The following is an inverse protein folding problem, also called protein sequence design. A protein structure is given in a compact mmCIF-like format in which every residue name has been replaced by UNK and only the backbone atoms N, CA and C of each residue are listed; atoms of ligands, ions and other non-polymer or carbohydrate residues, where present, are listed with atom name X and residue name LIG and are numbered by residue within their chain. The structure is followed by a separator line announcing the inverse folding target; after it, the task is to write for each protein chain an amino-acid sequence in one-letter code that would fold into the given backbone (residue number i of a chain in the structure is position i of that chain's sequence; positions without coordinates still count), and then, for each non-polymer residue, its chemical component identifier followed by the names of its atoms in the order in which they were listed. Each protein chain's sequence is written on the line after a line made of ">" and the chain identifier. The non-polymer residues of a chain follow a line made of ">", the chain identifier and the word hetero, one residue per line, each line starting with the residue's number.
data_IF_943208044811
#
_entry.id   IF_943208044811
#
_cell.length_a   1.000
_cell.length_b   1.000
_cell.length_c   1.000
_cell.angle_alpha   90.00
_cell.angle_beta   90.00
_cell.angle_gamma   90.00
#
_symmetry.space_group_name_H-M   'P 1'
#
loop_
_entity.id
_entity.type
_entity.pdbx_description
1 polymer ?
#
# COMPACT_ATOMS: atom_id res chain seq x y z
N UNK A 1 28.70 8.89 69.98
CA UNK A 1 29.48 8.70 68.90
C UNK A 1 28.91 8.10 67.71
N UNK A 2 27.64 8.70 67.06
CA UNK A 2 26.50 7.67 65.78
C UNK A 2 26.82 8.29 64.39
N UNK A 3 26.62 7.39 63.67
CA UNK A 3 27.16 7.41 62.44
C UNK A 3 25.46 7.18 61.43
N UNK A 4 24.94 8.38 61.01
CA UNK A 4 23.54 7.94 60.41
C UNK A 4 24.44 7.59 59.05
N UNK A 5 23.64 6.63 58.46
CA UNK A 5 23.58 6.00 57.22
C UNK A 5 22.62 6.45 56.74
N UNK A 6 22.55 7.15 55.58
CA UNK A 6 21.68 8.09 54.54
C UNK A 6 21.20 6.92 53.45
N UNK A 7 20.36 6.20 53.56
CA UNK A 7 19.74 5.38 52.86
C UNK A 7 18.90 6.33 51.44
N UNK A 8 19.88 6.65 49.96
CA UNK A 8 19.57 6.78 48.99
C UNK A 8 18.75 6.13 48.25
N UNK A 9 17.45 6.21 47.88
CA UNK A 9 16.35 5.89 47.53
C UNK A 9 16.82 6.34 45.48
N UNK A 10 17.21 5.08 44.79
CA UNK A 10 17.35 5.47 43.65
C UNK A 10 16.01 5.30 42.75
N UNK A 11 15.52 6.52 42.86
CA UNK A 11 14.09 6.24 41.48
C UNK A 11 14.18 6.02 39.99
N UNK A 12 14.51 4.94 39.89
CA UNK A 12 13.91 4.51 38.37
C UNK A 12 12.98 4.51 37.35
N UNK A 13 13.83 6.31 37.27
CA UNK A 13 12.67 6.47 35.88
C UNK A 13 12.54 5.56 34.48
N UNK A 14 11.47 4.71 34.38
CA UNK A 14 11.60 3.70 33.37
C UNK A 14 11.03 4.94 32.04
N UNK A 15 11.59 5.24 31.12
CA UNK A 15 11.26 5.99 30.09
C UNK A 15 11.01 4.51 29.37
N UNK A 16 9.56 4.71 29.23
CA UNK A 16 8.55 3.66 28.55
C UNK A 16 9.21 4.36 26.68
N UNK A 17 10.11 4.28 25.69
CA UNK A 17 10.29 4.44 24.77
C UNK A 17 8.79 4.25 23.74
N UNK A 18 7.79 5.26 24.02
CA UNK A 18 6.59 5.15 22.55
C UNK A 18 7.39 5.40 20.78
N UNK A 19 7.22 3.67 20.50
CA UNK A 19 7.60 4.11 19.14
C UNK A 19 5.77 4.19 18.48
N UNK A 20 5.13 5.32 18.71
CA UNK A 20 4.58 5.51 17.70
C UNK A 20 5.09 6.08 16.19
N UNK A 21 4.55 5.96 15.28
CA UNK A 21 5.35 6.21 14.18
C UNK A 21 5.07 7.69 14.52
N UNK A 22 6.05 8.22 14.25
CA UNK A 22 7.07 9.83 14.19
C UNK A 22 8.04 9.49 13.46
N UNK A 23 7.75 9.93 12.26
CA UNK A 23 8.61 10.34 11.27
C UNK A 23 9.57 10.77 11.99
N UNK A 24 10.71 10.65 13.00
CA UNK A 24 11.49 10.98 13.82
C UNK A 24 12.92 11.52 13.24
N UNK A 25 13.10 12.99 13.38
CA UNK A 25 14.13 13.58 12.55
C UNK A 25 15.69 12.59 12.86
N UNK A 26 15.54 11.15 12.76
CA UNK A 26 16.53 10.50 12.47
C UNK A 26 16.05 9.44 11.14
N UNK A 27 15.03 9.64 10.41
CA UNK A 27 14.42 9.26 9.19
C UNK A 27 15.55 8.74 8.15
N UNK A 28 15.96 7.18 8.09
CA UNK A 28 16.64 7.02 7.14
C UNK A 28 16.58 7.24 6.09
N UNK A 29 17.58 7.95 5.16
CA UNK A 29 16.91 8.47 3.97
C UNK A 29 17.01 7.58 2.42
N UNK A 30 16.05 7.74 1.61
CA UNK A 30 15.59 7.03 0.52
C UNK A 30 16.68 6.55 -0.23
N UNK A 31 17.90 6.91 -0.11
CA UNK A 31 19.05 6.16 -0.34
C UNK A 31 19.50 5.17 0.54
N UNK A 32 19.98 5.26 1.66
CA UNK A 32 19.84 4.31 2.82
C UNK A 32 19.29 3.25 2.55
N UNK A 33 17.79 3.26 2.10
CA UNK A 33 16.74 2.15 2.64
C UNK A 33 16.82 1.84 1.97
N UNK A 34 17.05 2.31 -0.12
CA UNK A 34 17.44 1.41 -0.80
C UNK A 34 18.67 0.64 -1.54
N UNK A 35 20.37 1.19 -0.85
CA UNK A 35 21.25 0.57 -0.42
C UNK A 35 21.12 -0.57 0.14
N UNK A 36 19.85 -0.55 1.27
CA UNK A 36 19.97 -1.63 1.99
C UNK A 36 19.24 -2.73 1.41
N UNK A 37 17.50 -2.60 0.97
CA UNK A 37 17.69 -3.27 0.15
C UNK A 37 16.62 -2.48 -1.75
N UNK A 38 17.74 -3.38 -2.61
CA UNK A 38 17.33 -2.63 -3.92
C UNK A 38 16.19 -2.64 -4.34
N UNK A 39 15.37 -3.82 -3.95
CA UNK A 39 13.87 -4.35 -4.39
C UNK A 39 12.79 -2.96 -4.08
N UNK A 40 13.17 -2.31 -2.69
CA UNK A 40 12.32 -0.99 -2.72
C UNK A 40 12.28 -0.14 -3.46
N UNK A 41 13.17 -0.67 -4.33
CA UNK A 41 13.24 0.59 -5.61
C UNK A 41 11.97 0.14 -6.90
N UNK A 42 11.19 -1.06 -6.70
CA UNK A 42 9.88 -1.53 -7.38
C UNK A 42 8.85 -0.61 -6.96
N UNK A 43 8.71 0.01 -5.61
CA UNK A 43 7.33 1.12 -5.21
C UNK A 43 6.49 0.86 -4.91
N UNK A 44 5.62 0.76 -5.51
CA UNK A 44 4.29 0.12 -5.07
C UNK A 44 3.89 -1.24 -5.81
N UNK A 45 4.80 -1.36 -6.73
CA UNK A 45 4.97 -3.22 -6.67
C UNK A 45 5.76 -3.97 -5.58
N UNK A 46 6.59 -3.28 -4.94
CA UNK A 46 7.03 -4.31 -3.76
C UNK A 46 6.13 -4.65 -2.66
N UNK A 47 6.73 -6.05 -2.94
CA UNK A 47 6.33 -6.80 -1.64
C UNK A 47 5.87 -5.90 -0.32
N UNK A 48 5.11 -6.84 0.65
CA UNK A 48 4.63 -6.05 2.02
C UNK A 48 6.19 -6.66 3.07
N UNK A 49 6.99 -5.98 3.60
CA UNK A 49 7.70 -6.10 4.48
C UNK A 49 7.09 -6.26 6.07
N UNK A 50 7.28 -7.08 6.51
CA UNK A 50 6.91 -7.27 7.88
C UNK A 50 7.73 -7.36 9.08
N UNK A 51 7.63 -6.20 9.80
CA UNK A 51 8.17 -5.17 11.00
C UNK A 51 7.61 -5.72 12.05
N UNK A 52 8.28 -6.81 13.08
CA UNK A 52 7.67 -6.51 14.14
C UNK A 52 7.53 -5.59 14.94
N UNK A 53 6.25 -4.93 15.41
CA UNK A 53 5.92 -3.86 16.70
C UNK A 53 5.43 -4.22 18.02
N UNK A 54 6.08 -4.15 18.94
CA UNK A 54 4.87 -4.07 19.86
C UNK A 54 3.61 -2.84 19.95
N UNK A 55 2.62 -3.63 20.32
CA UNK A 55 1.56 -3.17 20.57
C UNK A 55 1.22 -2.32 22.09
N UNK A 56 0.84 -0.99 21.95
CA UNK A 56 0.64 -0.54 23.17
C UNK A 56 -0.84 -1.19 23.92
N UNK A 57 -0.88 -1.56 24.83
CA UNK A 57 -1.74 -2.46 25.21
C UNK A 57 -3.16 -1.28 25.65
N UNK A 58 -4.40 -2.11 26.06
CA UNK A 58 -5.54 -1.46 26.18
C UNK A 58 -5.23 -1.00 27.62
N UNK A 59 -6.43 0.40 27.77
CA UNK A 59 -6.10 0.62 29.15
C UNK A 59 -7.61 0.02 29.44
N UNK A 60 -7.03 -0.33 31.06
CA UNK A 60 -7.90 -1.26 32.67
C UNK A 60 -8.83 -1.10 31.83
N UNK A 61 -9.76 -1.95 31.66
CA UNK A 61 -11.45 -2.34 31.73
C UNK A 61 -11.71 -2.41 30.34
N UNK A 62 -11.14 -1.63 29.46
CA UNK A 62 -11.10 -1.51 27.61
C UNK A 62 -11.14 -3.36 27.31
N UNK A 63 -11.86 -3.79 26.24
CA UNK A 63 -11.62 -5.24 25.97
C UNK A 63 -11.77 -4.76 24.19
N UNK A 64 -11.20 -5.25 23.47
CA UNK A 64 -11.26 -5.72 21.57
C UNK A 64 -12.63 -6.08 21.39
N UNK A 65 -13.43 -5.82 20.57
CA UNK A 65 -14.93 -6.58 20.14
C UNK A 65 -15.05 -6.46 18.49
N UNK A 66 -14.23 -5.45 18.44
CA UNK A 66 -15.11 -5.16 16.57
C UNK A 66 -13.83 -4.56 16.05
N UNK A 67 -13.40 -4.98 14.35
CA UNK A 67 -12.81 -4.51 13.98
C UNK A 67 -13.15 -3.90 12.30
N UNK A 68 -13.03 -2.93 11.88
CA UNK A 68 -12.92 -2.36 10.68
C UNK A 68 -11.39 -2.37 10.09
N UNK A 69 -11.76 -3.01 8.88
CA UNK A 69 -10.04 -3.14 8.10
C UNK A 69 -10.29 -2.94 6.57
N UNK A 70 -9.74 -1.80 6.18
CA UNK A 70 -9.34 -2.06 4.31
C UNK A 70 -7.91 -2.78 4.52
N UNK A 71 -7.79 -3.63 3.00
CA UNK A 71 -6.40 -3.98 2.40
C UNK A 71 -6.70 -4.08 1.19
N UNK A 72 -5.17 -3.19 0.68
CA UNK A 72 -4.72 -3.57 -1.12
C UNK A 72 -4.90 -4.82 -1.14
N UNK A 73 -4.61 -5.56 -2.29
CA UNK A 73 -4.32 -7.04 -2.93
C UNK A 73 -3.22 -7.20 -2.15
N UNK A 74 -2.49 -8.35 -2.43
CA UNK A 74 -1.44 -8.64 -2.34
C UNK A 74 -0.51 -8.82 -3.06
N UNK A 75 0.73 -9.26 -3.68
CA UNK A 75 1.74 -8.87 -4.58
C UNK A 75 0.86 -10.06 -5.59
N UNK A 76 1.37 -9.52 -6.79
CA UNK A 76 0.76 -9.75 -7.98
C UNK A 76 1.59 -9.73 -9.59
N UNK A 77 1.08 -10.13 -10.07
CA UNK A 77 1.51 -10.58 -11.79
C UNK A 77 1.22 -9.20 -12.17
N UNK A 78 1.99 -8.66 -12.98
CA UNK A 78 2.06 -7.20 -13.36
C UNK A 78 0.37 -7.31 -14.45
N UNK A 79 0.10 -6.28 -14.81
CA UNK A 79 -1.53 -6.38 -15.18
C UNK A 79 -1.13 -6.29 -16.80
N UNK A 80 -0.52 -6.11 -17.67
CA UNK A 80 -0.12 -5.58 -18.82
C UNK A 80 1.00 -6.80 -19.68
N UNK A 81 1.02 -7.32 -20.68
CA UNK A 81 1.17 -7.90 -20.85
C UNK A 81 2.23 -7.12 -22.33
N UNK A 82 1.60 -5.42 -22.29
CA UNK A 82 2.87 -4.84 -22.87
C UNK A 82 4.09 -4.63 -22.89
N UNK A 83 4.41 -4.60 -21.81
CA UNK A 83 5.85 -4.59 -21.24
C UNK A 83 6.44 -5.28 -21.57
N UNK A 84 6.47 -6.66 -21.55
CA UNK A 84 6.87 -7.64 -21.75
C UNK A 84 7.35 -7.99 -22.92
N UNK A 85 6.34 -7.62 -24.02
CA UNK A 85 6.07 -7.88 -25.23
C UNK A 85 7.46 -7.20 -26.04
N UNK A 86 6.91 -5.55 -25.40
CA UNK A 86 8.35 -4.63 -25.86
C UNK A 86 9.72 -5.26 -25.86
N UNK A 87 9.65 -5.37 -24.25
CA UNK A 87 11.27 -5.53 -23.76
C UNK A 87 11.92 -6.84 -24.78
N UNK A 88 11.03 -7.97 -24.70
CA UNK A 88 10.99 -9.95 -25.63
C UNK A 88 11.83 -9.40 -26.96
N UNK A 89 10.88 -8.71 -27.96
CA UNK A 89 11.12 -8.40 -29.22
C UNK A 89 12.25 -7.55 -29.51
N UNK A 90 12.75 -6.07 -28.07
CA UNK A 90 13.76 -5.68 -28.48
C UNK A 90 15.12 -6.52 -28.30
N UNK A 91 14.89 -7.34 -27.11
CA UNK A 91 16.02 -8.04 -27.20
C UNK A 91 15.81 -9.28 -27.81
N UNK A 92 15.29 -10.04 -28.24
CA UNK A 92 15.44 -10.83 -29.66
C UNK A 92 15.76 -10.23 -31.11
N UNK A 93 15.25 -8.86 -31.18
CA UNK A 93 15.96 -8.37 -32.14
C UNK A 93 17.91 -8.13 -32.06
N UNK A 94 17.98 -7.54 -30.86
CA UNK A 94 19.22 -6.92 -30.75
C UNK A 94 20.36 -8.66 -30.80
N UNK A 95 19.56 -9.87 -30.51
CA UNK A 95 20.57 -10.69 -30.12
C UNK A 95 20.31 -11.07 -31.60
N UNK A 96 19.36 -11.22 -32.42
CA UNK A 96 19.57 -11.79 -33.78
C UNK A 96 21.15 -11.02 -34.48
N UNK A 97 21.01 -9.87 -34.59
CA UNK A 97 21.97 -8.43 -34.71
C UNK A 97 23.22 -8.57 -34.29
N UNK A 98 23.78 -9.72 -33.12
CA UNK A 98 25.19 -10.09 -32.84
C UNK A 98 24.98 -8.36 -31.41
N UNK A 99 24.39 -7.68 -31.57
CA UNK A 99 24.76 -6.91 -30.53
C UNK A 99 24.66 -7.17 -29.29
N UNK A 100 24.02 -8.19 -28.71
CA UNK A 100 24.11 -8.39 -27.36
C UNK A 100 25.42 -8.83 -26.54
N UNK A 101 25.74 -8.21 -25.36
CA UNK A 101 26.63 -8.73 -24.23
C UNK A 101 26.38 -9.69 -23.54
N UNK A 102 27.58 -10.46 -23.24
CA UNK A 102 27.39 -11.76 -22.24
C UNK A 102 25.98 -11.34 -20.89
N UNK A 103 26.07 -9.88 -20.44
CA UNK A 103 25.16 -9.27 -19.41
C UNK A 103 23.84 -8.97 -20.10
N UNK A 104 24.14 -8.48 -21.56
CA UNK A 104 22.88 -8.52 -22.59
C UNK A 104 21.37 -9.62 -22.19
N UNK A 105 22.76 -11.07 -22.55
CA UNK A 105 22.22 -11.92 -22.77
C UNK A 105 21.52 -12.66 -21.38
N UNK A 106 22.21 -12.00 -20.42
CA UNK A 106 21.69 -12.39 -19.59
C UNK A 106 20.11 -11.79 -19.07
N UNK A 107 19.84 -10.68 -19.22
CA UNK A 107 18.65 -10.08 -19.50
C UNK A 107 18.00 -10.62 -20.32
N UNK A 108 18.18 -10.52 -21.17
CA UNK A 108 16.97 -11.37 -22.43
C UNK A 108 16.62 -12.60 -21.77
N UNK A 109 17.48 -13.63 -20.94
CA UNK A 109 17.47 -14.97 -20.49
C UNK A 109 16.00 -14.68 -19.56
N UNK A 110 16.71 -13.79 -18.42
CA UNK A 110 15.34 -13.03 -17.07
C UNK A 110 14.16 -12.42 -17.28
N UNK A 111 14.13 -11.71 -18.85
CA UNK A 111 12.82 -11.45 -18.88
C UNK A 111 12.19 -12.26 -19.26
N UNK A 112 12.89 -12.97 -20.66
CA UNK A 112 11.59 -14.20 -21.45
C UNK A 112 11.73 -15.31 -19.91
N UNK A 113 12.07 -15.46 -18.92
CA UNK A 113 11.69 -16.14 -17.89
C UNK A 113 10.14 -15.59 -17.12
N UNK A 114 10.92 -14.45 -16.59
CA UNK A 114 9.58 -13.68 -16.52
C UNK A 114 8.40 -13.18 -17.14
N UNK A 115 8.66 -13.05 -18.77
CA UNK A 115 7.37 -13.33 -19.65
C UNK A 115 6.97 -14.38 -19.59
N UNK A 116 7.31 -15.74 -19.12
CA UNK A 116 6.89 -16.91 -19.80
C UNK A 116 5.95 -17.22 -18.37
N UNK A 117 6.30 -16.58 -17.52
CA UNK A 117 6.16 -17.06 -15.91
C UNK A 117 4.29 -15.91 -15.65
N UNK A 118 4.40 -15.16 -16.64
CA UNK A 118 3.49 -14.08 -16.73
C UNK A 118 2.23 -14.79 -17.78
N UNK A 119 2.43 -15.66 -18.73
CA UNK A 119 1.28 -15.73 -19.59
C UNK A 119 0.42 -16.32 -18.77
N UNK A 120 -0.92 -16.07 -19.23
CA UNK A 120 -2.24 -16.48 -18.61
C UNK A 120 -2.41 -16.21 -16.88
N UNK A 121 -1.44 -14.99 -16.75
CA UNK A 121 -1.68 -14.70 -15.20
C UNK A 121 -0.74 -13.13 -14.60
N UNK A 122 -1.73 -12.86 -15.84
CA UNK A 122 -1.43 -10.90 -15.82
C UNK A 122 -2.52 -10.61 -14.66
N UNK A 123 -2.21 -9.80 -14.12
CA UNK A 123 -2.82 -9.13 -13.31
C UNK A 123 -3.41 -10.07 -11.83
N UNK A 124 -3.04 -11.09 -12.01
CA UNK A 124 -3.78 -12.57 -10.97
C UNK A 124 -2.71 -12.16 -9.86
N UNK A 125 -3.26 -12.54 -8.31
CA UNK A 125 -2.40 -12.59 -7.11
C UNK A 125 -1.34 -13.68 -7.22
N UNK A 126 -0.40 -13.75 -6.82
CA UNK A 126 0.71 -14.59 -7.00
C UNK A 126 1.03 -15.00 -5.10
N UNK A 127 1.77 -16.40 -5.56
CA UNK A 127 1.84 -17.34 -4.12
C UNK A 127 2.30 -16.32 -2.76
N UNK A 128 3.25 -15.34 -2.95
CA UNK A 128 3.32 -14.13 -2.05
C UNK A 128 2.41 -13.25 -1.66
N UNK A 129 1.74 -13.06 -2.75
CA UNK A 129 0.45 -12.14 -2.13
C UNK A 129 -0.65 -12.93 -0.89
N UNK A 130 -0.55 -14.23 -1.26
CA UNK A 130 -1.55 -14.94 -1.17
C UNK A 130 -1.26 -15.39 0.46
N UNK A 131 0.45 -16.00 0.97
CA UNK A 131 1.17 -15.45 2.22
C UNK A 131 1.00 -14.54 2.66
N UNK A 132 1.27 -13.23 2.17
CA UNK A 132 0.50 -11.75 2.58
C UNK A 132 -0.52 -11.71 3.53
N UNK A 133 -1.34 -12.29 2.52
CA UNK A 133 -2.62 -11.76 3.36
C UNK A 133 -3.60 -12.90 4.45
N UNK A 134 -2.28 -14.02 4.18
CA UNK A 134 -2.45 -15.44 5.62
C UNK A 134 -2.00 -14.65 6.64
N UNK A 135 -0.67 -13.97 6.57
CA UNK A 135 0.31 -13.57 7.47
C UNK A 135 -0.06 -12.36 8.23
N UNK A 136 -0.92 -11.29 7.53
CA UNK A 136 -1.31 -10.23 8.18
C UNK A 136 -2.98 -10.31 9.39
N UNK A 137 -3.46 -11.79 8.37
CA UNK A 137 -4.57 -12.40 9.04
C UNK A 137 -4.52 -12.67 10.29
N UNK A 138 -3.18 -13.98 10.28
CA UNK A 138 -2.85 -14.58 11.58
C UNK A 138 -2.71 -13.74 12.17
N UNK A 139 -1.52 -12.50 12.02
CA UNK A 139 -1.36 -11.44 13.51
C UNK A 139 -2.42 -10.45 13.95
N UNK A 140 -3.43 -10.28 12.72
CA UNK A 140 -4.35 -9.75 13.58
C UNK A 140 -5.46 -10.46 14.49
N UNK A 141 -5.23 -11.62 14.01
CA UNK A 141 -6.54 -13.03 14.89
C UNK A 141 -5.18 -13.11 16.05
N UNK A 142 -4.17 -13.08 16.50
CA UNK A 142 -3.20 -13.06 17.34
C UNK A 142 -3.39 -12.02 18.07
N UNK A 143 -3.02 -10.80 17.68
CA UNK A 143 -3.27 -9.68 18.51
C UNK A 143 -4.42 -8.84 19.61
N UNK A 144 -5.67 -9.53 18.77
CA UNK A 144 -6.97 -9.48 19.21
C UNK A 144 -7.91 -10.74 18.87
N UNK A 145 -7.42 -11.55 19.91
CA UNK A 145 -8.11 -12.96 20.14
C UNK A 145 -9.46 -12.66 20.23
N UNK A 146 -10.32 -12.06 21.27
CA UNK A 146 -11.51 -11.23 21.76
C UNK A 146 -12.20 -11.12 20.69
N UNK A 147 -12.25 -10.40 19.65
CA UNK A 147 -12.74 -10.01 18.92
C UNK A 147 -13.53 -11.49 17.99
N UNK A 148 -12.10 -12.51 17.93
CA UNK A 148 -12.94 -13.37 16.82
C UNK A 148 -13.08 -14.86 18.11
N UNK A 149 -12.77 -14.60 19.10
CA UNK A 149 -12.94 -15.60 19.98
C UNK A 149 -14.14 -15.07 20.90
N UNK A 150 -14.73 -13.94 20.61
CA UNK A 150 -15.60 -13.38 21.70
C UNK A 150 -17.19 -13.77 21.52
N UNK A 151 -18.51 -13.44 21.62
CA UNK A 151 -19.31 -13.52 21.32
C UNK A 151 -20.21 -13.59 20.21
N UNK A 152 -19.29 -12.09 19.23
CA UNK A 152 -19.88 -11.92 18.05
C UNK A 152 -19.57 -12.83 17.10
N UNK A 153 -19.94 -13.64 16.28
CA UNK A 153 -19.66 -13.93 15.19
C UNK A 153 -20.08 -13.66 13.72
N UNK A 154 -20.42 -12.78 13.31
CA UNK A 154 -20.81 -12.43 11.99
C UNK A 154 -19.60 -11.54 11.60
N UNK A 155 -19.05 -11.58 10.31
CA UNK A 155 -17.84 -11.49 9.71
C UNK A 155 -17.93 -10.42 7.95
N UNK A 156 -18.24 -9.29 8.26
CA UNK A 156 -18.85 -9.16 6.25
C UNK A 156 -17.72 -8.83 5.86
N UNK A 157 -17.48 -9.14 4.56
CA UNK A 157 -16.42 -9.30 3.73
C UNK A 157 -16.96 -8.86 2.42
N UNK A 158 -15.97 -7.55 1.93
CA UNK A 158 -16.29 -7.21 0.56
C UNK A 158 -15.16 -6.95 0.05
N UNK A 159 -15.35 -6.93 -1.59
CA UNK A 159 -14.01 -6.92 -2.26
C UNK A 159 -14.42 -6.05 -3.72
N UNK A 160 -13.90 -5.76 -4.24
CA UNK A 160 -13.33 -5.56 -5.81
C UNK A 160 -13.62 -6.74 -6.27
N UNK A 161 -14.34 -6.95 -7.65
CA UNK A 161 -14.56 -7.92 -8.03
C UNK A 161 -13.49 -8.44 -8.82
N UNK A 162 -12.53 -7.73 -8.92
CA UNK A 162 -11.06 -8.19 -9.42
C UNK A 162 -10.65 -9.26 -8.86
N UNK A 163 -9.77 -9.97 -9.48
CA UNK A 163 -9.74 -11.90 -9.36
C UNK A 163 -8.50 -11.96 -8.19
N UNK A 164 -7.62 -10.45 -7.87
CA UNK A 164 -6.78 -10.50 -7.32
C UNK A 164 -7.07 -10.18 -5.39
N UNK A 165 -8.08 -9.31 -5.83
CA UNK A 165 -8.83 -9.07 -4.65
C UNK A 165 -9.80 -10.07 -3.90
N UNK A 166 -10.36 -11.09 -4.52
CA UNK A 166 -11.11 -11.94 -4.29
C UNK A 166 -10.47 -12.95 -3.60
N UNK A 167 -8.95 -13.17 -4.41
CA UNK A 167 -7.88 -14.36 -3.66
C UNK A 167 -7.33 -13.64 -2.58
N UNK A 168 -6.86 -12.69 -2.17
CA UNK A 168 -6.77 -11.63 -1.29
C UNK A 168 -7.81 -12.07 -0.18
N UNK A 169 -8.99 -11.74 -0.37
CA UNK A 169 -10.01 -11.95 0.69
C UNK A 169 -10.37 -13.27 1.08
N UNK A 170 -9.99 -14.68 0.12
CA UNK A 170 -10.31 -15.64 0.40
C UNK A 170 -8.84 -16.39 1.37
N UNK A 171 -7.86 -15.90 1.06
CA UNK A 171 -6.56 -16.31 1.91
C UNK A 171 -7.14 -15.58 3.16
N UNK A 172 -6.93 -14.34 3.52
CA UNK A 172 -7.26 -13.67 4.59
C UNK A 172 -8.17 -14.24 5.59
N UNK A 173 -9.51 -14.21 4.72
CA UNK A 173 -10.82 -15.21 5.53
C UNK A 173 -10.14 -16.48 6.00
N UNK A 174 -9.53 -17.31 5.44
CA UNK A 174 -9.46 -19.20 5.71
C UNK A 174 -8.41 -18.77 6.48
N UNK A 175 -7.50 -17.68 7.01
CA UNK A 175 -6.51 -17.64 7.88
C UNK A 175 -7.18 -17.26 9.22
N UNK A 176 -8.12 -16.48 9.36
CA UNK A 176 -9.25 -15.94 9.98
C UNK A 176 -10.11 -17.57 10.88
N UNK A 177 -10.32 -18.17 9.67
CA UNK A 177 -11.31 -18.93 10.06
C UNK A 177 -10.21 -20.06 10.53
N UNK A 178 -9.17 -20.85 10.63
CA UNK A 178 -8.38 -21.70 11.25
C UNK A 178 -8.29 -21.10 12.51
N UNK A 179 -8.05 -20.04 12.85
CA UNK A 179 -8.10 -19.78 14.46
C UNK A 179 -9.89 -20.07 15.22
N UNK A 180 -11.21 -19.72 14.46
CA UNK A 180 -12.23 -19.90 14.75
C UNK A 180 -13.09 -20.42 13.56
N UNK A 181 -13.55 -21.66 13.79
CA UNK A 181 -14.47 -21.68 12.72
C UNK A 181 -15.67 -22.06 13.28
N UNK A 182 -16.05 -21.06 13.95
CA UNK A 182 -17.80 -20.89 14.37
C UNK A 182 -17.94 -19.57 13.75
N UNK A 183 -16.99 -18.92 13.39
CA UNK A 183 -17.16 -17.42 12.77
C UNK A 183 -17.87 -17.69 11.26
N UNK A 184 -19.18 -16.75 11.33
CA UNK A 184 -20.02 -16.65 9.83
C UNK A 184 -19.34 -15.53 8.90
N UNK A 185 -18.61 -16.43 7.89
CA UNK A 185 -18.45 -14.90 6.72
C UNK A 185 -19.57 -14.61 5.87
N UNK A 186 -19.89 -13.53 5.44
CA UNK A 186 -20.71 -13.15 4.47
C UNK A 186 -20.12 -12.13 3.35
N UNK A 187 -19.80 -12.74 2.20
CA UNK A 187 -19.12 -12.65 1.07
C UNK A 187 -19.73 -12.37 -0.35
N UNK A 188 -19.52 -10.54 -0.27
CA UNK A 188 -20.35 -9.64 -1.33
C UNK A 188 -18.93 -9.48 -2.38
N UNK A 189 -19.43 -8.98 -3.70
CA UNK A 189 -18.49 -8.23 -4.57
C UNK A 189 -19.18 -7.89 -5.28
N UNK A 190 -18.77 -7.28 -6.44
CA UNK A 190 -19.94 -6.77 -7.44
C UNK A 190 -19.79 -5.21 -7.80
N UNK A 191 -20.44 -5.13 -9.48
CA UNK A 191 -20.25 -3.43 -9.48
C UNK A 191 -21.15 -2.49 -8.65
N UNK A 192 -21.85 -2.42 -7.68
CA UNK A 192 -22.55 -1.78 -6.60
C UNK A 192 -21.75 -1.70 -5.51
N UNK A 193 -20.79 -2.25 -5.46
CA UNK A 193 -19.72 -2.01 -3.67
C UNK A 193 -18.70 -1.35 -4.08
N UNK A 194 -18.15 -1.03 -6.09
CA UNK A 194 -17.10 -0.38 -6.40
C UNK A 194 -16.96 0.95 -5.76
N UNK A 195 -18.46 1.77 -5.52
CA UNK A 195 -18.36 2.98 -5.23
C UNK A 195 -17.44 3.24 -3.84
N UNK A 196 -17.39 2.19 -3.22
CA UNK A 196 -16.30 2.71 -1.57
C UNK A 196 -15.09 1.85 -1.65
N UNK A 197 -15.20 0.65 -2.46
CA UNK A 197 -13.90 -0.52 -2.33
C UNK A 197 -13.07 0.02 -3.52
N UNK A 198 -13.30 0.70 -4.64
CA UNK A 198 -12.65 1.03 -5.65
C UNK A 198 -13.37 2.15 -6.35
N UNK A 199 -13.25 3.03 -5.71
CA UNK A 199 -14.06 4.33 -6.65
C UNK A 199 -13.91 4.50 -8.05
N UNK A 200 -14.31 4.98 -8.88
CA UNK A 200 -13.89 5.31 -10.26
C UNK A 200 -13.93 6.98 -10.49
N UNK A 201 -12.52 7.94 -10.24
CA UNK A 201 -12.58 8.94 -11.22
C UNK A 201 -12.43 9.29 -12.81
N UNK A 202 -12.50 10.43 -12.91
CA UNK A 202 -12.28 11.08 -14.50
C UNK A 202 -10.52 11.21 -13.96
N UNK A 203 -9.73 10.66 -13.93
CA UNK A 203 -8.66 10.49 -13.28
C UNK A 203 -7.81 11.00 -14.74
N UNK A 204 -8.33 11.03 -16.17
CA UNK A 204 -7.63 11.31 -17.33
C UNK A 204 -6.48 12.63 -17.40
N UNK A 205 -7.37 14.24 -16.64
CA UNK A 205 -6.66 14.91 -16.51
C UNK A 205 -5.30 14.89 -15.47
N UNK A 206 -5.77 14.96 -14.26
CA UNK A 206 -4.51 13.75 -13.01
C UNK A 206 -3.70 13.28 -14.09
N UNK A 207 -3.84 12.00 -14.83
CA UNK A 207 -2.92 10.83 -15.21
C UNK A 207 -2.45 11.18 -16.01
N UNK A 208 -2.91 12.54 -16.95
CA UNK A 208 -1.93 13.30 -18.02
C UNK A 208 -0.69 14.04 -17.81
N UNK A 209 -1.28 14.92 -16.28
CA UNK A 209 -0.17 16.01 -15.88
C UNK A 209 0.82 15.26 -14.89
N UNK A 210 0.18 14.12 -14.24
CA UNK A 210 1.80 13.61 -13.60
C UNK A 210 2.89 12.52 -14.68
N UNK A 211 2.28 12.33 -16.01
CA UNK A 211 3.01 11.85 -16.81
C UNK A 211 4.14 12.97 -17.16
N UNK A 212 3.24 13.98 -17.54
CA UNK A 212 4.16 14.77 -17.71
C UNK A 212 5.41 15.16 -16.59
N UNK A 213 5.06 15.78 -15.42
CA UNK A 213 5.83 15.34 -14.14
C UNK A 213 7.14 14.07 -14.50
N UNK A 214 6.23 12.75 -14.72
CA UNK A 214 7.38 11.84 -14.67
C UNK A 214 8.33 11.91 -15.56
N UNK A 215 7.83 12.28 -16.54
CA UNK A 215 8.73 12.93 -18.14
C UNK A 215 9.85 13.61 -18.22
N UNK A 216 9.56 14.59 -17.11
CA UNK A 216 10.54 15.58 -16.66
C UNK A 216 11.35 15.13 -15.92
N UNK A 217 10.75 14.32 -14.97
CA UNK A 217 12.20 13.91 -13.82
C UNK A 217 12.80 12.26 -14.90
N UNK A 218 12.21 11.95 -15.52
CA UNK A 218 12.96 10.78 -15.98
C UNK A 218 14.12 11.81 -16.90
N UNK A 219 13.77 12.76 -17.84
CA UNK A 219 14.57 13.17 -18.32
C UNK A 219 15.63 13.96 -18.00
N UNK A 220 15.31 14.60 -16.37
CA UNK A 220 16.92 15.15 -15.92
C UNK A 220 17.79 14.20 -15.00
N UNK A 221 17.04 12.91 -14.46
CA UNK A 221 17.41 12.10 -13.32
C UNK A 221 18.10 10.92 -14.15
N UNK A 222 17.56 10.18 -15.17
CA UNK A 222 18.17 8.80 -15.69
C UNK A 222 18.46 9.39 -17.43
N UNK A 223 20.25 8.92 -17.07
CA UNK A 223 21.01 8.43 -18.50
C UNK A 223 20.80 6.89 -18.63
N UNK A 224 20.81 6.96 -20.14
CA UNK A 224 20.67 5.75 -20.43
C UNK A 224 22.45 4.69 -20.77
N UNK A 225 22.64 5.74 -21.23
CA UNK A 225 24.19 5.57 -21.88
C UNK A 225 24.96 4.49 -20.90
N UNK A 226 25.18 4.14 -20.17
CA UNK A 226 25.63 3.58 -19.04
C UNK A 226 24.96 1.48 -19.30
N UNK A 227 23.65 2.24 -18.88
CA UNK A 227 23.09 0.48 -19.34
C UNK A 227 22.85 0.24 -20.85
N UNK A 228 23.19 1.21 -21.83
CA UNK A 228 22.97 0.37 -23.17
C UNK A 228 24.34 -0.02 -23.15
N UNK A 229 25.57 0.55 -22.87
CA UNK A 229 27.07 0.10 -23.03
C UNK A 229 27.25 -1.11 -22.24
N UNK A 230 26.65 -1.49 -21.08
CA UNK A 230 26.30 -2.73 -20.70
C UNK A 230 26.09 -4.00 -21.61
N UNK A 231 24.70 -3.27 -21.72
CA UNK A 231 24.16 -4.46 -22.50
C UNK A 231 23.73 -4.88 -23.50
N UNK A 232 24.85 -3.35 -24.69
CA UNK A 232 24.86 -3.79 -26.06
C UNK A 232 26.30 -3.80 -26.42
N UNK A 233 26.74 -4.19 -27.47
CA UNK A 233 28.22 -4.63 -27.88
C UNK A 233 28.95 -3.09 -28.75
N UNK A 234 27.13 -2.56 -29.31
CA UNK A 234 27.59 -1.33 -29.70
C UNK A 234 26.56 -0.86 -29.89
N UNK A 235 26.31 0.48 -28.71
CA UNK A 235 25.36 1.27 -27.89
C UNK A 235 25.23 2.17 -29.11
N UNK A 236 25.62 2.65 -29.98
CA UNK A 236 25.09 3.96 -31.02
C UNK A 236 24.23 2.81 -32.35
N UNK A 237 24.24 1.82 -32.95
CA UNK A 237 23.07 0.94 -33.48
C UNK A 237 22.37 0.47 -32.70
N UNK A 238 22.73 -0.26 -31.62
CA UNK A 238 21.52 -0.28 -30.29
C UNK A 238 20.60 0.65 -30.47
N UNK A 239 21.19 2.50 -30.39
CA UNK A 239 20.08 3.29 -30.43
C UNK A 239 19.66 3.43 -31.70
N UNK A 240 19.96 3.06 -32.76
CA UNK A 240 19.28 3.17 -33.78
C UNK A 240 18.08 1.88 -33.89
N UNK A 241 18.07 0.85 -33.27
CA UNK A 241 16.96 -0.04 -33.51
C UNK A 241 16.24 0.27 -32.25
N UNK A 242 16.87 0.81 -31.33
CA UNK A 242 16.04 1.25 -30.24
C UNK A 242 15.52 2.48 -30.24
N UNK A 243 14.08 3.58 -30.84
CA UNK A 243 14.44 4.79 -30.80
C UNK A 243 14.27 5.06 -29.59
N UNK A 244 13.61 4.93 -28.67
CA UNK A 244 13.14 5.54 -27.24
C UNK A 244 13.78 4.23 -25.99
N UNK A 245 15.11 4.68 -26.29
CA UNK A 245 15.96 4.25 -25.11
C UNK A 245 16.14 4.27 -23.60
N UNK A 246 15.84 5.46 -23.37
CA UNK A 246 15.13 5.49 -21.66
C UNK A 246 13.76 4.73 -21.56
N UNK A 247 12.50 4.92 -22.53
CA UNK A 247 11.34 3.93 -22.16
C UNK A 247 11.57 2.51 -22.29
N UNK A 248 12.65 1.89 -22.99
CA UNK A 248 13.02 0.97 -22.76
C UNK A 248 13.74 0.20 -21.83
N UNK A 249 14.47 1.24 -21.69
CA UNK A 249 15.33 0.87 -19.87
C UNK A 249 14.19 1.14 -18.65
N UNK A 250 13.41 2.24 -18.73
CA UNK A 250 11.69 2.15 -17.40
C UNK A 250 11.10 0.71 -18.03
N UNK A 251 10.86 0.41 -18.70
CA UNK A 251 10.36 -1.34 -19.22
C UNK A 251 10.91 -2.29 -18.64
N UNK A 252 11.95 -2.53 -18.64
CA UNK A 252 13.53 -3.31 -18.33
C UNK A 252 13.23 -2.96 -16.24
N UNK A 253 13.09 -1.82 -15.69
CA UNK A 253 12.74 -1.36 -14.31
C UNK A 253 11.68 -2.20 -13.69
N UNK A 254 10.59 -1.68 -14.55
CA UNK A 254 9.06 -2.34 -14.15
C UNK A 254 9.63 -3.75 -14.05
N UNK A 255 9.56 -4.27 -15.16
CA UNK A 255 10.11 -5.87 -14.64
C UNK A 255 10.58 -6.42 -13.61
N UNK A 256 12.03 -5.84 -13.63
CA UNK A 256 12.44 -5.58 -11.89
C UNK A 256 11.64 -5.47 -11.10
N UNK A 257 10.82 -4.21 -10.75
CA UNK A 257 10.01 -4.07 -9.73
C UNK A 257 8.75 -4.99 -9.15
N UNK A 258 8.71 -5.96 -10.72
CA UNK A 258 7.60 -6.76 -10.39
C UNK A 258 8.25 -8.27 -10.18
N UNK A 259 9.30 -8.44 -10.56
CA UNK A 259 10.51 -9.60 -10.36
C UNK A 259 10.00 -10.65 -8.76
N UNK A 260 10.39 -9.48 -7.65
CA UNK A 260 10.43 -10.34 -5.86
C UNK A 260 8.88 -10.85 -6.10
N UNK A 261 7.74 -9.91 -7.00
CA UNK A 261 6.50 -10.99 -6.63
C UNK A 261 6.35 -12.47 -7.19
N UNK A 262 7.15 -12.68 -8.00
CA UNK A 262 7.24 -13.84 -8.85
C UNK A 262 8.00 -15.28 -8.03
N UNK A 263 7.68 -16.34 -8.79
CA UNK A 263 8.61 -17.69 -8.00
C UNK A 263 10.00 -17.58 -8.98
N UNK A 264 9.72 -17.04 -10.13
CA UNK A 264 11.18 -16.98 -10.51
C UNK A 264 11.76 -16.14 -10.23
N UNK A 265 11.71 -15.08 -9.52
CA UNK A 265 12.18 -13.94 -8.67
C UNK A 265 13.84 -13.55 -9.57
N UNK A 266 13.64 -13.54 -11.05
CA UNK A 266 14.89 -13.14 -11.34
C UNK A 266 15.56 -11.65 -11.10
N UNK A 267 16.29 -11.57 -11.01
CA UNK A 267 17.30 -10.25 -10.09
C UNK A 267 17.68 -9.42 -11.29
N UNK A 268 17.04 -8.78 -11.73
CA UNK A 268 17.13 -7.76 -12.83
C UNK A 268 17.41 -6.51 -12.75
N UNK A 269 17.16 -6.46 -11.38
CA UNK A 269 17.57 -4.85 -10.87
C UNK A 269 19.31 -4.80 -10.88
N UNK A 270 19.78 -6.16 -11.09
CA UNK A 270 21.58 -6.12 -10.70
C UNK A 270 22.04 -5.41 -12.62
N UNK A 271 21.15 -5.60 -13.30
CA UNK A 271 21.65 -4.85 -14.63
C UNK A 271 21.55 -3.06 -14.54
N UNK A 272 21.42 -2.43 -13.44
CA UNK A 272 21.07 -0.84 -12.92
C UNK A 272 22.24 -1.14 -12.01
N UNK A 273 22.76 0.56 -12.25
CA UNK A 273 23.42 1.08 -10.99
C UNK A 273 22.71 1.60 -9.93
N UNK A 274 22.76 2.34 -9.00
CA UNK A 274 22.41 3.05 -7.77
C UNK A 274 22.01 4.14 -7.87
N UNK A 275 22.56 5.28 -9.05
CA UNK A 275 21.91 6.02 -9.48
C UNK A 275 20.69 6.23 -10.69
N UNK A 276 20.77 4.92 -11.69
CA UNK A 276 19.73 4.97 -12.32
C UNK A 276 18.47 3.99 -11.60
N UNK A 277 18.79 3.24 -10.63
CA UNK A 277 17.62 2.96 -9.98
C UNK A 277 16.89 4.04 -9.03
N UNK A 278 17.75 4.43 -8.06
CA UNK A 278 17.12 6.19 -7.45
C UNK A 278 16.31 6.64 -8.48
N UNK A 279 16.58 6.78 -9.95
CA UNK A 279 16.42 8.59 -10.36
C UNK A 279 15.11 7.60 -11.16
N UNK A 280 14.78 6.86 -11.78
CA UNK A 280 13.56 5.64 -12.14
C UNK A 280 12.79 5.71 -11.02
N UNK A 281 13.26 5.05 -9.85
CA UNK A 281 12.32 4.79 -8.61
C UNK A 281 11.84 6.86 -8.38
N UNK A 282 12.25 7.34 -8.52
CA UNK A 282 11.85 8.80 -8.12
C UNK A 282 10.90 9.59 -9.02
N UNK A 283 11.12 9.20 -10.55
CA UNK A 283 10.50 9.59 -11.27
C UNK A 283 8.82 8.78 -11.38
N UNK A 284 8.68 7.58 -10.60
CA UNK A 284 7.55 6.74 -10.05
C UNK A 284 6.79 6.79 -9.35
N UNK A 285 7.74 7.47 -8.31
CA UNK A 285 7.24 7.61 -6.46
C UNK A 285 6.30 8.69 -6.59
N UNK A 286 7.30 9.40 -6.98
CA UNK A 286 6.93 11.43 -7.50
C UNK A 286 5.17 11.44 -8.32
N UNK A 287 5.35 10.60 -9.29
CA UNK A 287 4.08 10.84 -10.24
C UNK A 287 3.05 9.94 -8.94
N UNK A 288 3.37 8.71 -8.34
CA UNK A 288 2.23 8.42 -7.76
C UNK A 288 1.54 9.17 -7.00
N UNK A 289 2.63 9.64 -6.21
CA UNK A 289 2.29 10.65 -5.01
C UNK A 289 1.36 11.71 -5.56
N UNK A 290 1.78 12.32 -6.87
CA UNK A 290 1.09 13.17 -7.77
C UNK A 290 -0.59 12.93 -8.20
N UNK A 291 -0.20 11.34 -8.51
CA UNK A 291 -2.03 10.57 -8.65
C UNK A 291 -2.96 10.46 -7.61
N UNK A 292 -2.74 10.29 -6.32
CA UNK A 292 -2.97 9.47 -5.72
C UNK A 292 -3.04 9.98 -4.40
N UNK A 293 -1.62 10.76 -4.05
CA UNK A 293 -1.49 11.23 -2.81
C UNK A 293 -2.38 12.16 -2.18
N UNK A 294 -2.25 12.77 -1.29
CA UNK A 294 -3.19 13.84 -0.95
C UNK A 294 -2.52 14.90 -1.20
N UNK A 295 -1.82 15.37 -2.32
CA UNK A 295 -0.44 16.30 -3.09
C UNK A 295 -1.04 17.65 -2.58
N UNK A 296 -0.01 18.69 -2.58
CA UNK A 296 -0.82 20.19 -2.90
C UNK A 296 -1.41 19.97 -4.39
N UNK A 297 -1.24 20.01 -5.02
CA UNK A 297 -1.89 20.05 -6.54
C UNK A 297 -3.25 19.28 -6.43
N UNK A 298 -3.20 18.26 -6.73
CA UNK A 298 -4.36 17.75 -6.82
C UNK A 298 -5.25 16.49 -5.51
N UNK A 299 -4.82 17.01 -4.58
CA UNK A 299 -5.23 16.37 -3.27
C UNK A 299 -6.73 16.72 -3.01
N UNK A 300 -6.87 17.80 -3.27
CA UNK A 300 -8.58 17.93 -2.98
C UNK A 300 -9.09 16.95 -4.27
N UNK A 301 -8.87 17.20 -5.35
CA UNK A 301 -9.81 16.19 -6.14
C UNK A 301 -9.68 14.79 -5.75
N UNK A 302 -8.14 14.19 -5.53
CA UNK A 302 -7.65 12.90 -4.88
C UNK A 302 -8.53 12.35 -3.86
N UNK A 303 -8.91 13.37 -2.59
CA UNK A 303 -9.61 12.89 -1.37
C UNK A 303 -11.38 12.36 -1.69
N UNK A 304 -11.63 12.96 -2.77
CA UNK A 304 -13.34 12.57 -3.49
C UNK A 304 -13.30 10.95 -3.44
N UNK A 305 -12.34 10.19 -3.82
CA UNK A 305 -11.89 8.35 -3.99
C UNK A 305 -12.40 8.48 -2.29
N UNK A 306 -11.90 8.60 -1.61
CA UNK A 306 -11.90 8.02 -0.13
C UNK A 306 -13.42 8.76 0.63
N UNK A 307 -14.03 9.79 0.15
CA UNK A 307 -15.18 9.88 0.61
C UNK A 307 -16.03 8.77 0.72
N UNK A 308 -16.64 8.21 -0.18
CA UNK A 308 -17.97 7.13 0.02
C UNK A 308 -17.16 5.84 1.12
N UNK A 309 -15.64 5.51 1.33
CA UNK A 309 -15.27 4.67 2.00
C UNK A 309 -15.43 5.33 3.42
N UNK A 310 -14.85 6.33 3.85
CA UNK A 310 -14.79 6.84 5.15
C UNK A 310 -16.46 7.07 5.50
N UNK A 311 -17.48 7.06 4.73
CA UNK A 311 -18.89 7.29 5.36
C UNK A 311 -19.61 6.13 5.28
N UNK A 312 -18.61 4.47 4.51
CA UNK A 312 -18.95 3.36 4.66
C UNK A 312 -18.23 2.96 5.86
N UNK A 313 -17.19 3.06 6.71
CA UNK A 313 -16.27 2.89 7.85
C UNK A 313 -17.13 3.36 8.80
N UNK A 314 -18.06 4.60 9.30
CA UNK A 314 -18.44 5.01 10.23
C UNK A 314 -19.68 4.45 9.46
N UNK A 315 -21.14 4.57 9.00
CA UNK A 315 -21.81 4.33 9.01
C UNK A 315 -21.81 2.39 9.68
N UNK A 316 -20.71 1.42 8.93
CA UNK A 316 -20.74 0.00 9.70
C UNK A 316 -20.20 0.02 10.62
N UNK A 317 -19.24 1.13 11.34
CA UNK A 317 -18.94 1.05 12.99
C UNK A 317 -19.86 1.25 13.89
N UNK A 318 -20.75 2.17 13.64
CA UNK A 318 -22.29 2.50 13.88
C UNK A 318 -23.42 1.23 14.03
N UNK A 319 -23.34 0.92 13.01
CA UNK A 319 -24.22 -0.62 13.08
C UNK A 319 -23.73 -1.57 13.95
N UNK A 320 -22.24 -1.92 13.70
CA UNK A 320 -21.54 -2.65 15.05
C UNK A 320 -22.01 -2.13 16.44
N UNK A 321 -21.85 -0.67 16.83
CA UNK A 321 -21.57 -0.62 17.99
C UNK A 321 -23.34 -0.47 18.56
N UNK A 322 -24.60 -0.42 17.99
CA UNK A 322 -25.89 -1.06 18.39
C UNK A 322 -26.14 -2.56 19.34
N UNK A 323 -26.51 -1.91 20.22
CA UNK A 323 -26.90 -2.96 21.29
C UNK A 323 -27.48 -4.05 21.09
N UNK A 324 -26.89 -5.60 21.14
CA UNK A 324 -27.17 -6.67 20.54
C UNK A 324 -26.42 -7.58 19.14
N UNK A 325 -25.96 -6.25 18.54
CA UNK A 325 -25.09 -6.32 17.47
C UNK A 325 -24.13 -8.01 17.49
N UNK A 326 -24.25 -8.81 16.81
CA UNK A 326 -23.16 -9.71 16.06
C UNK A 326 -22.07 -9.62 15.39
N UNK A 327 -21.87 -8.23 15.09
CA UNK A 327 -20.64 -8.13 13.92
C UNK A 327 -19.72 -7.97 14.97
N UNK A 328 -18.91 -9.06 14.51
CA UNK A 328 -16.90 -9.02 14.97
C UNK A 328 -16.00 -8.15 13.81
N UNK A 329 -16.35 -7.80 12.88
CA UNK A 329 -15.49 -7.44 11.58
C UNK A 329 -16.08 -6.97 10.55
N UNK A 330 -15.89 -5.89 9.80
CA UNK A 330 -16.04 -5.70 8.56
C UNK A 330 -14.65 -5.52 7.77
N UNK A 331 -14.21 -6.73 7.07
CA UNK A 331 -13.17 -6.93 6.16
C UNK A 331 -13.47 -6.50 4.28
N UNK A 332 -12.52 -5.27 4.09
CA UNK A 332 -12.61 -4.39 2.59
C UNK A 332 -11.27 -5.11 1.88
N UNK A 333 -11.71 -5.67 0.77
CA UNK A 333 -10.32 -5.61 0.05
C UNK A 333 -10.44 -4.89 -0.93
N UNK A 334 -9.54 -4.14 -1.67
CA UNK A 334 -9.35 -3.30 -2.74
C UNK A 334 -8.04 -3.10 -3.45
N UNK A 335 -7.84 -1.72 -3.24
CA UNK A 335 -6.49 -1.55 -4.23
C UNK A 335 -5.71 -0.15 -3.81
N UNK A 336 -4.69 -0.06 -3.84
CA UNK A 336 -3.98 1.54 -3.50
C UNK A 336 -4.61 2.78 -3.89
N UNK A 337 -5.43 2.49 -4.94
CA UNK A 337 -5.29 3.93 -5.79
C UNK A 337 -6.94 4.36 -4.65
N UNK A 338 -7.25 2.83 -3.80
CA UNK A 338 -8.06 3.29 -2.91
C UNK A 338 -7.92 3.96 -1.21
N UNK A 339 -6.87 2.50 -1.27
CA UNK A 339 -6.37 3.03 0.31
C UNK A 339 -5.43 4.34 0.60
N UNK A 340 -4.44 4.50 -0.20
CA UNK A 340 -3.86 5.60 -0.29
C UNK A 340 -4.59 7.23 -0.02
N UNK A 341 -5.39 7.76 -0.45
CA UNK A 341 -6.59 8.33 -0.60
C UNK A 341 -7.57 8.28 0.64
N UNK A 342 -7.51 7.12 0.46
CA UNK A 342 -8.29 6.67 2.50
C UNK A 342 -7.47 7.94 3.64
N UNK A 343 -6.30 6.98 3.88
CA UNK A 343 -5.24 7.03 4.99
C UNK A 343 -4.70 8.38 4.88
N UNK A 344 -4.52 9.15 3.60
CA UNK A 344 -4.34 10.49 3.29
C UNK A 344 -5.50 11.73 3.62
N UNK A 345 -6.12 11.34 3.24
CA UNK A 345 -7.66 11.98 3.37
C UNK A 345 -8.00 12.13 5.01
N UNK A 346 -8.19 11.23 5.55
CA UNK A 346 -7.99 10.96 6.99
C UNK A 346 -6.91 11.59 8.18
N UNK A 347 -5.70 11.68 7.47
CA UNK A 347 -4.82 12.40 7.94
C UNK A 347 -3.87 11.28 9.02
N UNK A 348 -3.71 10.39 8.21
CA UNK A 348 -2.77 9.34 9.69
C UNK A 348 -1.31 9.73 9.67
N UNK A 349 -0.73 9.67 11.19
CA UNK A 349 0.33 10.10 11.51
C UNK A 349 1.61 10.13 10.18
N UNK A 350 2.11 11.14 9.46
CA UNK A 350 3.45 10.70 8.54
C UNK A 350 1.97 10.85 7.31
N UNK A 351 0.90 11.39 7.27
CA UNK A 351 0.26 11.59 6.15
C UNK A 351 -0.72 12.82 6.04
N UNK A 352 -0.49 12.97 6.66
CA UNK A 352 -1.30 14.70 7.04
C UNK A 352 -0.92 16.03 6.33
N UNK A 353 0.46 15.68 5.97
CA UNK A 353 0.77 17.01 5.49
C UNK A 353 1.03 16.90 3.50
N UNK A 354 0.69 17.95 3.32
CA UNK A 354 0.35 18.18 1.56
C UNK A 354 1.87 18.71 0.98
N UNK A 355 2.17 17.86 0.84
CA UNK A 355 3.33 18.47 -0.25
C UNK A 355 3.05 18.38 -1.28
N UNK A 356 4.21 19.33 -2.24
CA UNK A 356 4.28 19.43 -3.67
C UNK A 356 5.16 18.14 -4.13
N UNK A 357 4.02 17.75 -5.20
CA UNK A 357 5.04 16.16 -5.70
C UNK A 357 6.23 16.33 -6.35
N UNK A 358 6.84 17.25 -7.08
CA UNK A 358 7.77 17.36 -7.42
C UNK A 358 8.88 17.43 -6.42
N UNK A 359 9.82 16.62 -6.02
CA UNK A 359 10.47 16.33 -4.69
C UNK A 359 10.04 15.69 -3.45
N UNK A 360 8.68 15.28 -3.98
CA UNK A 360 8.12 14.15 -2.67
C UNK A 360 9.01 13.06 -1.69
N UNK A 361 9.77 12.65 -2.69
CA UNK A 361 10.68 11.71 -2.69
C UNK A 361 12.05 11.89 -1.15
N UNK A 362 11.68 13.19 -0.92
CA UNK A 362 13.03 13.01 0.33
C UNK A 362 11.70 13.06 1.53
N UNK A 363 10.68 13.10 1.66
CA UNK A 363 9.56 12.83 2.73
C UNK A 363 8.51 11.70 2.51
N UNK A 364 7.87 11.29 1.54
CA UNK A 364 7.39 10.12 1.00
C UNK A 364 8.00 9.05 0.52
N UNK A 365 8.00 7.85 0.73
CA UNK A 365 7.94 6.45 0.00
C UNK A 365 7.08 5.53 -0.42
N UNK A 366 6.48 5.66 -1.77
CA UNK A 366 5.34 4.40 -1.68
C UNK A 366 6.17 2.96 -1.72
N UNK A 367 7.33 2.59 -1.73
CA UNK A 367 7.39 1.17 -1.19
C UNK A 367 7.37 1.35 0.26
N UNK A 368 7.45 2.11 1.37
CA UNK A 368 6.56 1.81 2.81
C UNK A 368 5.50 2.13 2.72
N UNK A 369 4.60 3.48 2.41
CA UNK A 369 3.33 3.78 2.32
C UNK A 369 2.67 3.10 1.90
N UNK A 370 2.73 2.34 0.87
CA UNK A 370 1.58 1.59 0.18
C UNK A 370 2.12 0.41 -0.62
N UNK A 371 3.19 -0.38 -0.32
CA UNK A 371 3.50 -1.94 -0.90
C UNK A 371 2.42 -2.36 -0.87
N UNK A 372 3.07 -3.68 -1.33
CA UNK A 372 1.61 -4.56 -1.83
C UNK A 372 1.33 -5.08 -0.35
N UNK A 373 0.10 -5.66 -0.53
CA UNK A 373 -1.10 -5.93 0.72
C UNK A 373 -1.24 -4.73 1.79
N UNK A 374 -0.74 -3.73 2.01
CA UNK A 374 -1.11 -2.34 2.83
C UNK A 374 -2.57 -2.25 3.43
N UNK A 375 -2.64 -2.32 4.37
CA UNK A 375 -3.65 -2.44 5.06
C UNK A 375 -3.52 -1.62 6.14
N UNK A 376 -5.10 -1.11 6.79
CA UNK A 376 -5.47 0.08 7.80
C UNK A 376 -6.79 -0.93 8.40
N UNK A 377 -6.58 -0.98 9.85
CA UNK A 377 -7.30 -1.83 10.91
C UNK A 377 -7.50 -0.37 11.61
N UNK A 378 -9.13 -0.88 12.09
CA UNK A 378 -9.11 0.54 13.38
C UNK A 378 -10.06 -0.91 14.05
N UNK A 379 -9.44 -0.90 15.61
CA UNK A 379 -9.44 -2.05 16.18
C UNK A 379 -10.55 -1.30 17.20
N UNK A 380 -11.77 -1.35 17.64
CA UNK A 380 -12.85 -0.93 18.63
C UNK A 380 -12.60 -1.51 20.32
N UNK A 381 -12.30 -0.77 21.02
CA UNK A 381 -12.73 -1.42 22.49
C UNK A 381 -13.37 -0.81 23.21
N UNK A 382 -14.32 -1.68 24.00
CA UNK A 382 -15.45 -1.23 24.12
C UNK A 382 -15.47 -1.54 25.96
N UNK A 383 -15.84 -0.64 27.16
CA UNK A 383 -15.77 -1.01 28.65
C UNK A 383 -17.22 -1.20 29.20
N UNK A 384 -17.31 -1.61 30.55
CA UNK A 384 -18.50 -2.07 30.83
C UNK A 384 -19.50 -0.50 30.97
N UNK A 385 -18.94 0.86 31.14
CA UNK A 385 -19.49 1.78 31.03
C UNK A 385 -20.24 2.24 30.01
N UNK A 386 -19.77 1.62 28.45
CA UNK A 386 -20.54 1.82 27.14
C UNK A 386 -19.38 3.25 26.76
N UNK A 387 -18.13 3.23 27.10
CA UNK A 387 -17.11 4.39 26.62
C UNK A 387 -16.32 3.43 25.39
N UNK A 388 -16.46 3.77 24.75
CA UNK A 388 -15.67 3.18 23.31
C UNK A 388 -14.51 3.90 23.21
N UNK A 389 -13.18 3.30 22.75
CA UNK A 389 -11.78 3.39 22.31
C UNK A 389 -11.51 2.86 21.05
N UNK A 390 -10.83 3.57 20.20
CA UNK A 390 -10.59 3.09 18.57
C UNK A 390 -8.99 3.58 18.18
N UNK A 391 -8.01 2.36 17.95
CA UNK A 391 -6.84 1.90 18.08
C UNK A 391 -7.13 1.71 16.48
N UNK A 392 -5.99 2.76 15.74
CA UNK A 392 -5.71 2.48 14.23
C UNK A 392 -4.08 2.09 14.11
N UNK A 393 -4.11 0.69 13.38
CA UNK A 393 -3.06 0.16 13.07
C UNK A 393 -2.93 -0.05 11.15
N UNK A 394 -1.75 0.65 10.80
CA UNK A 394 -1.43 0.66 9.38
C UNK A 394 -0.17 0.10 8.73
N UNK A 395 -0.22 -0.84 7.92
CA UNK A 395 1.07 -2.22 8.03
C UNK A 395 1.58 -2.53 9.19
N UNK A 396 0.44 -3.34 10.13
CA UNK A 396 0.96 -3.86 11.08
C UNK A 396 1.55 -2.81 12.54
N UNK A 397 1.75 -1.57 11.89
CA UNK A 397 2.29 -0.72 12.84
C UNK A 397 1.46 0.55 14.08
N UNK A 398 1.26 0.60 14.63
CA UNK A 398 0.09 1.58 15.50
C UNK A 398 0.18 2.63 14.84
N UNK A 399 -0.54 3.15 14.50
CA UNK A 399 -0.59 4.54 14.21
C UNK A 399 -1.79 6.26 14.77
N UNK A 400 -1.80 7.14 14.61
CA UNK A 400 -3.18 7.97 15.15
C UNK A 400 -3.03 8.84 14.10
N UNK A 401 -4.15 9.97 13.97
CA UNK A 401 -4.76 11.09 13.22
C UNK A 401 -4.34 12.35 14.38
N UNK A 402 -3.38 12.78 13.73
CA UNK A 402 -2.87 13.98 14.94
C UNK A 402 -3.85 15.13 14.93
N UNK A 403 -4.51 15.05 14.33
CA UNK A 403 -6.28 16.55 14.36
C UNK A 403 -6.66 15.56 15.36
N UNK A 404 -7.05 14.37 15.57
CA UNK A 404 -7.47 14.09 16.61
C UNK A 404 -7.19 13.82 17.90
N UNK A 405 -7.80 14.26 19.39
CA UNK A 405 -7.10 14.07 20.30
C UNK A 405 -7.17 12.58 20.82
N UNK A 406 -6.19 11.91 21.11
CA UNK A 406 -5.38 11.01 21.67
C UNK A 406 -5.55 10.47 23.31
N UNK A 407 -6.26 9.64 23.27
CA UNK A 407 -6.29 9.11 25.03
C UNK A 407 -5.10 7.54 24.53
N UNK A 408 -4.26 8.23 25.93
CA UNK A 408 -3.30 7.57 26.20
C UNK A 408 -2.01 6.86 25.17
N UNK A 409 -1.83 7.77 24.33
CA UNK A 409 -1.09 8.06 22.97
C UNK A 409 -1.85 7.52 22.26
N UNK A 410 -2.21 6.51 21.63
CA UNK A 410 -2.48 6.20 20.61
C UNK A 410 -3.70 5.50 20.31
N UNK A 411 -5.04 5.67 21.55
CA UNK A 411 -6.16 5.52 21.04
C UNK A 411 -6.90 6.52 21.37
N UNK A 412 -8.20 6.90 20.23
CA UNK A 412 -9.10 8.02 20.23
C UNK A 412 -10.82 7.56 20.56
N UNK A 413 -11.02 8.55 21.40
CA UNK A 413 -12.47 7.90 21.66
C UNK A 413 -13.43 7.99 20.48
N UNK A 414 -14.25 7.03 20.21
CA UNK A 414 -14.59 6.82 19.14
C UNK A 414 -15.88 8.35 18.94
N UNK A 415 -16.58 8.74 19.34
CA UNK A 415 -17.29 10.30 19.91
C UNK A 415 -16.65 10.84 19.02
N UNK A 416 -15.20 11.50 19.07
CA UNK A 416 -14.30 12.00 18.97
C UNK A 416 -13.71 12.01 17.02
N UNK A 417 -13.63 10.53 17.14
CA UNK A 417 -12.56 10.26 15.66
C UNK A 417 -13.90 10.32 14.71
N UNK A 418 -15.03 9.51 15.34
CA UNK A 418 -16.82 10.03 14.31
C UNK A 418 -17.00 11.12 14.04
N UNK A 419 -16.78 12.53 14.46
CA UNK A 419 -17.01 13.40 14.15
C UNK A 419 -16.20 13.92 13.38
N UNK A 420 -14.95 14.23 13.98
CA UNK A 420 -13.81 14.33 12.32
C UNK A 420 -14.05 13.54 11.20
N UNK A 421 -14.12 11.98 11.36
CA UNK A 421 -14.30 11.40 9.94
C UNK A 421 -15.87 12.14 9.16
N UNK A 422 -17.35 12.23 10.06
CA UNK A 422 -17.90 12.69 9.32
C UNK A 422 -17.72 14.41 9.05
N UNK A 423 -16.93 15.59 9.64
CA UNK A 423 -16.70 16.55 8.82
C UNK A 423 -15.65 16.19 8.16
N UNK A 424 -14.50 15.62 7.69
CA UNK A 424 -13.83 15.15 6.49
C UNK A 424 -14.49 14.80 5.37
N UNK A 425 -15.15 13.88 5.32
CA UNK A 425 -16.16 13.30 4.49
C UNK A 425 -16.91 14.50 4.05
N UNK A 426 -17.96 15.84 4.64
CA UNK A 426 -18.74 16.51 4.46
C UNK A 426 -17.69 17.54 4.01
N UNK A 427 -16.90 17.84 4.05
CA UNK A 427 -16.17 19.00 3.57
C UNK A 427 -15.49 18.73 1.90
N UNK A 428 -15.81 17.23 1.49
CA UNK A 428 -15.36 16.76 0.35
C UNK A 428 -16.25 17.36 -0.71
N UNK A 429 -15.95 17.87 -2.00
CA UNK A 429 -16.77 18.13 -2.83
C UNK A 429 -17.69 17.04 -3.74
N UNK A 430 -18.68 16.75 -3.82
CA UNK A 430 -19.49 15.84 -5.09
C UNK A 430 -18.88 15.81 -6.53
N UNK A 431 -18.83 17.20 -7.02
CA UNK A 431 -18.54 17.59 -8.13
C UNK A 431 -17.60 16.70 -8.86
N UNK A 432 -16.57 16.05 -8.30
CA UNK A 432 -15.53 14.73 -9.01
C UNK A 432 -16.25 13.62 -8.97
N UNK A 433 -17.29 13.46 -8.38
CA UNK A 433 -17.48 11.69 -8.20
C UNK A 433 -18.57 11.48 -9.44
N UNK A 434 -17.95 10.72 -10.36
CA UNK A 434 -18.66 10.63 -11.58
C UNK A 434 -19.80 9.61 -11.35
N UNK A 435 -20.92 9.58 -10.90
CA UNK A 435 -22.03 8.81 -10.56
C UNK A 435 -22.48 8.23 -11.90
N UNK A 436 -21.87 7.06 -12.99
CA UNK A 436 -22.62 6.66 -13.64
C UNK A 436 -24.25 5.33 -13.76
N UNK A 437 -24.70 6.67 -14.18
CA UNK A 437 -26.18 6.20 -14.01
C UNK A 437 -26.63 5.33 -15.00
N UNK A 438 -26.04 5.53 -16.43
CA UNK A 438 -26.03 4.47 -17.46
C UNK A 438 -25.90 2.77 -17.20
N UNK A 439 -25.52 2.22 -15.71
CA UNK A 439 -25.16 0.83 -15.72
C UNK A 439 -24.72 0.16 -16.55
N UNK A 440 -23.91 1.01 -17.98
CA UNK A 440 -22.30 0.18 -18.47
C UNK A 440 -21.91 -0.09 -16.83
N UNK A 441 -20.89 -1.33 -17.48
CA UNK A 441 -19.33 -1.86 -16.87
C UNK A 441 -19.02 -1.12 -17.06
N UNK A 442 -18.61 -0.43 -15.40
CA UNK A 442 -17.54 0.81 -15.01
C UNK A 442 -16.26 -0.63 -15.53
N UNK A 443 -15.77 0.14 -16.70
CA UNK A 443 -14.14 -0.45 -16.75
C UNK A 443 -13.23 0.17 -15.65
N UNK A 444 -12.93 -0.88 -14.79
CA UNK A 444 -11.77 -0.60 -13.75
C UNK A 444 -10.99 -0.16 -14.36
N UNK A 445 -9.94 0.59 -13.38
CA UNK A 445 -8.41 1.28 -13.71
C UNK A 445 -7.90 0.08 -14.49
N UNK A 446 -7.92 0.04 -16.09
CA UNK A 446 -7.23 -0.69 -16.84
C UNK A 446 -6.15 0.15 -17.64
N UNK A 447 -5.26 0.02 -16.78
CA UNK A 447 -3.92 0.94 -17.17
C UNK A 447 -2.78 1.35 -15.76
N UNK A 448 -3.02 0.87 -15.20
CA UNK A 448 -1.45 1.28 -14.17
C UNK A 448 -0.52 0.10 -13.89
#
# INVERSE_FOLDING_TARGET
>A
MGIFRKSAVYAASIALAFNAFTFSATAQSYKDLLEENPERAGGVYHYYEYAPSAFTKAPKGYKPFYISHYGRHGSRYHTSGNLFKGSVETLATAEKAGLLTEEGKLLKSQIDSLNTEHQGMFGMLTERGAAEHRGIAGRMSANYPEVFNGKRSEVECVSSYWPRCLISMANFTSAVRERNGKLKFHYVTGPKYLDYISMDLDTKNVMKESNVLRRHLLDSLVSYERFFGAIFTDPAKATELIPKPKEFMDNVFIAGSISPNTIGHPDIFSHFNEEELIGLWISRNDKFYYSFGISAEEGEYVSSIAKPLIEDIVAKADEALKPGSDRAADLRFGHDVGLLPLVGTIGIAGMEERWKSMGVHSHWFDFQMIPMASNLQMIFFGNKKGDILVKLVYNDRETYIPAVKTYNGVFHKWSDLREYLVKTAAAISDEHIVKDDSGKERTGVSGL
#
